data_IF_530148602719
#
_entry.id   IF_530148602719
#
_cell.length_a   1.000
_cell.length_b   1.000
_cell.length_c   1.000
_cell.angle_alpha   90.00
_cell.angle_beta   90.00
_cell.angle_gamma   90.00
#
_symmetry.space_group_name_H-M   'P 1'
#
loop_
_entity.id
_entity.type
_entity.pdbx_description
1 polymer ?
#
# COMPACT_ATOMS: atom_id res chain seq x y z
N UNK A 1 -8.70 -19.87 16.45
CA UNK A 1 -8.40 -18.89 15.31
C UNK A 1 -6.60 -18.27 15.73
N UNK A 2 -6.07 -19.22 15.94
CA UNK A 2 -4.43 -18.87 16.06
C UNK A 2 -3.45 -19.47 14.68
N UNK A 3 -3.33 -19.26 14.27
CA UNK A 3 -2.87 -19.62 12.76
C UNK A 3 -1.14 -19.98 13.45
N UNK A 4 -1.45 -21.30 13.90
CA UNK A 4 0.47 -21.65 14.23
C UNK A 4 1.40 -21.41 13.14
N UNK A 5 2.35 -20.60 13.62
CA UNK A 5 3.18 -20.67 12.77
C UNK A 5 4.24 -21.86 12.66
N UNK A 6 4.29 -22.37 11.62
CA UNK A 6 4.95 -23.83 10.99
C UNK A 6 6.21 -23.61 11.15
N UNK A 7 7.28 -23.74 11.74
CA UNK A 7 8.77 -23.40 12.64
C UNK A 7 9.33 -24.07 11.25
N UNK A 8 9.14 -25.24 10.11
CA UNK A 8 9.45 -26.32 9.44
C UNK A 8 9.24 -25.33 7.79
N UNK A 9 8.70 -24.22 7.82
CA UNK A 9 8.32 -24.12 5.91
C UNK A 9 8.37 -22.07 6.54
N UNK A 10 9.54 -22.00 6.22
CA UNK A 10 9.67 -20.58 6.66
C UNK A 10 9.44 -19.55 5.36
N UNK A 11 9.08 -20.42 4.39
CA UNK A 11 8.81 -19.51 2.78
C UNK A 11 7.15 -19.20 3.05
N UNK A 12 6.46 -20.02 3.32
CA UNK A 12 4.90 -19.30 2.98
C UNK A 12 4.70 -18.59 3.45
N UNK A 13 4.59 -18.15 5.09
CA UNK A 13 4.26 -17.19 5.60
C UNK A 13 4.97 -15.31 5.07
N UNK A 14 5.93 -15.53 4.58
CA UNK A 14 7.04 -14.46 3.59
C UNK A 14 6.63 -14.20 3.00
N UNK A 15 6.27 -14.88 1.99
CA UNK A 15 6.09 -14.44 0.31
C UNK A 15 4.58 -14.33 0.21
N UNK A 16 3.48 -14.83 1.21
CA UNK A 16 2.12 -14.22 1.07
C UNK A 16 1.69 -12.39 0.56
N UNK A 17 1.65 -12.97 -0.21
CA UNK A 17 0.87 -10.73 -0.71
C UNK A 17 -0.58 -10.68 -0.08
N UNK A 18 -0.01 -9.52 0.72
CA UNK A 18 -1.35 -9.28 2.08
C UNK A 18 -1.46 -7.96 1.44
N UNK A 19 -2.76 -7.22 1.23
CA UNK A 19 -3.35 -6.13 0.17
C UNK A 19 -2.82 -5.34 0.85
N UNK A 20 -2.84 -5.22 2.59
CA UNK A 20 -2.77 -4.38 3.59
C UNK A 20 -1.54 -3.99 3.66
N UNK A 21 -0.77 -4.94 3.53
CA UNK A 21 1.33 -4.37 3.80
C UNK A 21 1.48 -3.16 3.41
N UNK A 22 2.27 -2.46 4.11
CA UNK A 22 3.09 -1.42 3.57
C UNK A 22 4.22 -1.82 2.74
N UNK A 23 4.18 -0.83 2.08
CA UNK A 23 5.14 -0.97 0.40
C UNK A 23 6.68 -1.04 0.84
N UNK A 24 7.05 -0.26 2.01
CA UNK A 24 8.15 -0.73 2.46
C UNK A 24 8.99 -1.68 2.81
N UNK A 25 7.70 -2.51 3.44
CA UNK A 25 8.08 -3.66 3.78
C UNK A 25 8.15 -4.98 2.49
N UNK A 26 8.02 -4.24 1.45
CA UNK A 26 8.06 -4.77 0.24
C UNK A 26 9.70 -4.23 -0.44
N UNK A 27 9.87 -3.20 0.10
CA UNK A 27 11.10 -2.24 -0.25
C UNK A 27 12.49 -2.80 0.09
N UNK A 28 12.24 -2.80 1.50
CA UNK A 28 13.25 -2.58 2.45
C UNK A 28 12.97 -3.62 4.09
N UNK A 29 13.57 -4.85 4.02
CA UNK A 29 13.72 -5.73 5.15
C UNK A 29 13.65 -4.97 6.43
N UNK A 30 14.39 -3.68 6.54
CA UNK A 30 14.81 -2.79 8.15
C UNK A 30 14.00 -2.44 8.39
N UNK A 31 12.87 -1.93 7.94
CA UNK A 31 11.80 -1.02 8.48
C UNK A 31 11.05 -2.14 9.12
N UNK A 32 10.70 -1.35 10.66
CA UNK A 32 10.02 -1.61 11.80
C UNK A 32 9.73 -0.77 12.21
N UNK A 33 8.24 -0.59 12.22
CA UNK A 33 8.12 0.67 12.88
C UNK A 33 6.59 1.28 13.17
N UNK A 34 5.88 1.73 13.86
CA UNK A 34 4.51 1.66 14.22
C UNK A 34 3.72 2.64 12.90
N UNK A 35 4.21 2.94 11.88
CA UNK A 35 4.25 3.55 10.36
C UNK A 35 3.07 2.64 9.83
N UNK A 36 3.76 1.05 10.03
CA UNK A 36 3.10 0.28 9.43
C UNK A 36 2.25 -0.28 9.54
N UNK A 37 1.62 -0.50 10.67
CA UNK A 37 0.30 -0.37 11.34
C UNK A 37 -0.73 0.58 10.59
N UNK A 38 -0.28 2.03 10.73
CA UNK A 38 -1.29 3.26 10.28
C UNK A 38 -1.57 2.82 9.07
N UNK A 39 -0.81 2.65 8.16
CA UNK A 39 -0.66 2.21 6.39
C UNK A 39 -2.23 1.21 6.43
N UNK A 40 -1.49 0.07 7.54
CA UNK A 40 -2.38 -1.23 7.56
C UNK A 40 -4.26 -1.19 7.83
N UNK A 41 -4.12 0.04 8.73
CA UNK A 41 -5.42 0.40 9.60
C UNK A 41 -6.11 1.37 8.28
N UNK A 42 -5.37 2.29 7.66
CA UNK A 42 -5.80 2.84 6.37
C UNK A 42 -6.14 2.05 5.24
N UNK A 43 -5.50 1.29 4.94
CA UNK A 43 -6.25 0.01 4.06
C UNK A 43 -7.49 -0.31 4.47
N UNK A 44 -7.67 -1.12 5.71
CA UNK A 44 -8.64 -1.73 6.24
C UNK A 44 -10.02 -0.78 6.15
N UNK A 45 -9.56 0.49 6.67
CA UNK A 45 -10.70 1.51 6.39
C UNK A 45 -11.21 1.59 5.04
N UNK A 46 -10.44 1.52 4.20
CA UNK A 46 -10.99 2.03 2.71
C UNK A 46 -11.36 0.70 2.25
N UNK A 47 -10.93 -0.20 2.54
CA UNK A 47 -11.97 -1.68 2.48
C UNK A 47 -13.34 -1.31 3.10
N UNK A 48 -13.34 -0.66 4.20
CA UNK A 48 -14.77 -0.73 4.58
C UNK A 48 -15.89 -0.02 4.47
N UNK A 49 -14.81 1.12 3.58
CA UNK A 49 -16.13 2.42 2.55
C UNK A 49 -16.00 1.88 1.30
N UNK A 50 -15.02 1.28 0.26
CA UNK A 50 -15.01 0.38 -0.62
C UNK A 50 -16.16 -0.74 -0.98
N UNK A 51 -15.88 -1.88 0.36
CA UNK A 51 -16.54 -3.04 0.12
C UNK A 51 -15.93 -3.62 -0.54
N UNK A 52 -14.63 -3.11 -0.84
CA UNK A 52 -13.37 -4.54 -1.18
C UNK A 52 -12.18 -4.06 -1.56
N UNK A 53 -11.07 -4.49 -1.38
CA UNK A 53 -9.84 -4.01 -1.09
C UNK A 53 -9.48 -3.10 -1.98
N UNK A 54 -8.73 -2.04 -1.34
CA UNK A 54 -8.35 -1.06 -2.36
C UNK A 54 -6.80 -1.26 -3.75
N UNK A 55 -6.02 -2.27 -2.40
CA UNK A 55 -4.95 -2.69 -3.27
C UNK A 55 -5.43 -3.56 -3.88
N UNK A 56 -5.36 -4.49 -4.75
CA UNK A 56 -5.57 -5.92 -4.87
C UNK A 56 -4.23 -6.41 -5.80
N UNK A 57 -2.93 -6.64 -5.62
CA UNK A 57 -1.89 -6.94 -6.07
C UNK A 57 -1.93 -8.50 -6.19
N UNK A 58 -1.67 -8.97 -6.95
CA UNK A 58 -1.41 -10.47 -7.13
C UNK A 58 0.02 -11.18 -7.42
N UNK A 59 0.76 -10.16 -7.26
CA UNK A 59 2.16 -10.25 -7.19
C UNK A 59 3.08 -8.80 -6.61
N UNK A 60 4.06 -8.98 -5.79
CA UNK A 60 4.84 -7.67 -5.36
C UNK A 60 4.68 -6.85 -6.35
N UNK A 61 5.51 -7.05 -7.59
CA UNK A 61 5.38 -5.65 -8.25
C UNK A 61 3.78 -5.26 -8.57
N UNK A 62 2.50 -5.59 -9.14
CA UNK A 62 1.74 -5.52 -9.49
C UNK A 62 0.70 -5.22 -8.17
N UNK A 63 1.37 -4.97 -6.74
CA UNK A 63 0.55 -4.89 -5.73
C UNK A 63 1.12 -3.78 -5.66
N UNK A 64 2.45 -3.26 -5.82
CA UNK A 64 3.23 -1.51 -5.80
C UNK A 64 2.97 -0.51 -6.86
N UNK A 65 2.66 -1.63 -8.05
CA UNK A 65 1.79 -0.78 -9.08
C UNK A 65 0.02 -0.21 -8.64
N UNK A 66 -0.21 -0.96 -8.06
CA UNK A 66 -1.98 -0.45 -7.57
C UNK A 66 -1.46 0.18 -6.48
N UNK A 67 -0.87 -0.02 -5.64
CA UNK A 67 -0.90 1.69 -4.60
C UNK A 67 -0.26 2.98 -5.74
N UNK A 68 0.77 2.71 -6.57
CA UNK A 68 1.10 3.89 -7.22
C UNK A 68 -0.31 4.63 -7.81
N UNK A 69 -0.67 3.55 -8.62
CA UNK A 69 -1.88 4.07 -9.22
C UNK A 69 -2.52 4.64 -8.01
N UNK A 70 -2.99 4.50 -6.92
CA UNK A 70 -3.65 5.27 -6.42
C UNK A 70 -3.08 6.84 -5.78
N UNK A 71 -1.76 6.68 -5.17
CA UNK A 71 -0.84 7.17 -4.12
C UNK A 71 -0.13 8.24 -4.83
N UNK A 72 0.57 8.00 -5.81
CA UNK A 72 0.57 8.53 -6.92
C UNK A 72 2.47 7.91 -6.84
N UNK A 73 3.13 8.04 -8.19
CA UNK A 73 4.77 7.88 -8.38
C UNK A 73 5.51 8.12 -7.18
N UNK A 74 6.18 7.56 -6.02
CA UNK A 74 7.43 8.37 -4.61
C UNK A 74 8.16 9.11 -5.47
N UNK A 75 8.53 10.21 -4.71
CA UNK A 75 9.60 10.70 -5.49
C UNK A 75 11.08 10.22 -4.93
N UNK A 76 12.30 10.56 -5.84
CA UNK A 76 13.19 9.89 -6.35
C UNK A 76 14.00 10.23 -4.65
N UNK A 77 14.00 11.38 -3.98
CA UNK A 77 14.46 11.45 -2.36
C UNK A 77 13.98 10.33 -1.44
N UNK A 78 12.88 9.45 -1.41
CA UNK A 78 12.26 8.54 -1.37
C UNK A 78 13.20 7.14 -1.27
N UNK A 79 13.86 7.30 -1.99
CA UNK A 79 14.00 6.03 -3.48
C UNK A 79 15.36 5.60 -2.11
N UNK A 80 16.02 6.48 -2.00
CA UNK A 80 17.28 6.56 -1.30
C UNK A 80 17.46 5.74 0.06
N UNK A 81 16.21 5.56 0.43
CA UNK A 81 15.90 4.89 1.47
C UNK A 81 16.09 3.01 0.91
N UNK A 82 15.48 3.55 0.41
CA UNK A 82 15.10 1.78 -0.68
C UNK A 82 16.33 0.57 -0.69
N UNK A 83 16.37 -0.71 0.21
CA UNK A 83 16.96 -1.58 0.60
C UNK A 83 17.54 -2.78 -0.81
N UNK A 84 16.20 -2.50 -1.88
CA UNK A 84 16.30 -3.22 -2.66
C UNK A 84 16.98 -2.74 -4.00
N UNK A 85 18.24 -3.36 -4.05
CA UNK A 85 18.55 -2.35 -5.28
C UNK A 85 18.33 -2.45 -6.73
N UNK A 86 17.29 -3.13 -7.36
CA UNK A 86 16.33 -3.65 -8.45
C UNK A 86 15.12 -2.88 -8.55
N UNK A 87 14.55 -2.67 -7.32
CA UNK A 87 13.37 -1.59 -7.14
C UNK A 87 13.14 -0.29 -7.73
N UNK A 88 15.04 0.23 -7.39
CA UNK A 88 14.35 2.01 -7.90
C UNK A 88 15.30 2.04 -9.39
N UNK A 89 15.67 0.93 -9.87
CA UNK A 89 15.84 1.14 -11.22
C UNK A 89 14.29 0.77 -11.98
N UNK A 90 13.27 -0.03 -11.03
CA UNK A 90 11.95 -0.38 -11.66
C UNK A 90 11.04 0.71 -11.75
N UNK A 91 11.66 1.56 -10.54
CA UNK A 91 10.37 2.64 -10.13
C UNK A 91 10.73 3.64 -10.76
N UNK A 92 12.37 3.81 -11.10
CA UNK A 92 12.50 4.96 -12.09
C UNK A 92 12.51 4.75 -13.18
N UNK A 93 11.90 3.78 -13.75
CA UNK A 93 11.33 3.50 -15.27
C UNK A 93 9.77 4.04 -15.09
N UNK A 94 9.24 3.97 -14.35
CA UNK A 94 7.67 3.95 -14.03
C UNK A 94 7.53 5.10 -14.99
N UNK A 95 6.41 5.23 -15.67
CA UNK A 95 5.65 6.52 -16.09
C UNK A 95 5.14 7.30 -14.67
N UNK A 96 5.38 8.65 -14.54
CA UNK A 96 4.99 9.46 -13.03
C UNK A 96 3.19 9.29 -13.33
N UNK A 97 3.04 8.80 -12.25
CA UNK A 97 1.94 8.16 -12.03
C UNK A 97 1.54 9.74 -10.80
N UNK A 98 0.19 10.68 -11.21
CA UNK A 98 -0.78 11.11 -10.29
C UNK A 98 -1.69 10.54 -8.70
N UNK A 99 -1.49 10.91 -7.44
CA UNK A 99 -2.74 10.77 -6.93
C UNK A 99 -4.13 10.93 -7.10
N UNK A 100 -4.58 9.86 -7.12
CA UNK A 100 -6.36 9.66 -7.58
C UNK A 100 -7.01 10.81 -6.30
N UNK A 101 -7.93 11.82 -6.64
CA UNK A 101 -8.61 12.21 -5.94
C UNK A 101 -9.63 11.02 -4.76
N UNK A 102 -9.18 11.11 -3.59
CA UNK A 102 -10.25 10.88 -2.98
C UNK A 102 -11.32 10.46 -2.74
N UNK A 103 -12.01 11.93 -2.85
CA UNK A 103 -13.58 12.07 -2.75
C UNK A 103 -13.78 11.39 -3.84
N UNK A 104 -13.36 11.35 -5.26
CA UNK A 104 -13.44 10.72 -6.67
C UNK A 104 -13.49 9.16 -6.55
N UNK A 105 -11.94 8.55 -5.80
CA UNK A 105 -12.45 7.37 -5.31
C UNK A 105 -13.03 6.98 -4.42
N UNK A 106 -13.41 7.29 -3.60
CA UNK A 106 -14.60 6.74 -2.21
C UNK A 106 -15.87 6.97 -2.64
N UNK A 107 -16.24 8.21 -3.41
CA UNK A 107 -17.39 8.38 -3.85
C UNK A 107 -18.11 9.59 -3.00
N UNK A 108 -17.09 9.85 -2.00
CA UNK A 108 -17.89 10.79 -1.04
C UNK A 108 -17.26 12.31 -1.18
N UNK A 109 -18.21 13.47 -0.91
CA UNK A 109 -17.48 14.84 -0.54
C UNK A 109 -17.52 15.55 0.42
N UNK A 110 -16.02 15.23 1.33
CA UNK A 110 -16.08 16.23 2.74
C UNK A 110 -16.89 18.01 2.83
N UNK A 111 -17.26 18.08 2.75
CA UNK A 111 -18.00 19.56 2.86
C UNK A 111 -17.56 20.24 4.79
N UNK A 112 -16.09 20.40 4.81
CA UNK A 112 -15.38 21.15 5.82
C UNK A 112 -16.62 22.73 6.34
N UNK A 113 -17.28 23.27 5.23
CA UNK A 113 -17.87 24.04 6.20
C UNK A 113 -19.19 23.56 6.99
N UNK A 114 -20.00 22.58 6.43
CA UNK A 114 -21.49 21.89 7.27
C UNK A 114 -20.53 20.60 7.57
N UNK A 115 -19.42 20.10 7.77
CA UNK A 115 -18.89 18.64 8.06
C UNK A 115 -20.06 17.57 8.08
N UNK A 116 -20.80 17.44 6.71
CA UNK A 116 -21.46 16.49 6.26
C UNK A 116 -20.65 16.13 5.05
N UNK A 117 -21.01 14.37 4.65
CA UNK A 117 -20.79 13.81 3.38
C UNK A 117 -21.70 13.88 2.82
N UNK A 118 -21.31 14.22 1.51
CA UNK A 118 -22.65 14.12 0.25
C UNK A 118 -21.66 12.99 -0.69
N UNK A 119 -22.88 12.08 -0.79
CA UNK A 119 -22.73 11.15 -2.09
C UNK A 119 -22.75 11.90 -3.54
#
# INVERSE_FOLDING_TARGET
>A
MHRILDPENPSYSRYSIKWWRAPEIALCERYTGDKIDIWSTGCIMAELILLRPIFRGTSIIDQLNTIFDIIGTPDLTILNDICIPNAIAYISRLPPKTKKDYNVLFGFKYDPVTKTMTS
#
